data_IF_143039292814
#
_entry.id   IF_143039292814
#
_cell.length_a   1.000
_cell.length_b   1.000
_cell.length_c   1.000
_cell.angle_alpha   90.00
_cell.angle_beta   90.00
_cell.angle_gamma   90.00
#
_symmetry.space_group_name_H-M   'P 1'
#
loop_
_entity.id
_entity.type
_entity.pdbx_description
1 polymer ?
#
# COMPACT_ATOMS: atom_id res chain seq x y z
N UNK A 1 -11.32 1.98 33.63
CA UNK A 1 -10.64 1.68 32.60
C UNK A 1 -9.88 2.31 31.62
N UNK A 2 -8.77 2.75 31.00
CA UNK A 2 -8.75 3.85 30.35
C UNK A 2 -9.56 2.98 28.96
N UNK A 3 -9.92 4.25 28.32
CA UNK A 3 -10.85 4.12 26.68
C UNK A 3 -10.46 3.27 25.99
N UNK A 4 -11.25 3.41 24.58
CA UNK A 4 -10.58 2.76 23.58
C UNK A 4 -8.79 3.14 22.95
N UNK A 5 -8.07 2.23 22.65
CA UNK A 5 -6.75 2.52 21.90
C UNK A 5 -7.41 3.17 20.76
N UNK A 6 -6.30 3.61 20.03
CA UNK A 6 -6.44 3.96 18.42
C UNK A 6 -5.02 3.87 17.44
N UNK A 7 -4.81 3.29 17.04
CA UNK A 7 -3.52 3.31 15.92
C UNK A 7 -3.57 3.85 14.86
N UNK A 8 -2.95 5.05 14.53
CA UNK A 8 -3.32 5.58 12.97
C UNK A 8 -1.62 4.71 12.00
N UNK A 9 -2.16 4.36 10.80
CA UNK A 9 -0.96 4.27 10.25
C UNK A 9 -1.03 5.12 8.71
N UNK A 10 0.24 5.32 8.53
CA UNK A 10 0.58 5.84 7.15
C UNK A 10 1.08 4.90 5.70
N UNK A 11 -0.20 4.83 4.89
CA UNK A 11 -0.04 3.46 4.03
C UNK A 11 0.20 4.28 2.74
N UNK A 12 0.08 3.04 2.13
CA UNK A 12 0.34 3.54 0.08
C UNK A 12 1.66 4.53 -0.08
N UNK A 13 2.29 4.68 -1.65
CA UNK A 13 3.19 5.37 -1.95
C UNK A 13 3.23 7.28 -1.63
N UNK A 14 4.27 7.56 -0.69
CA UNK A 14 4.11 8.66 -0.41
C UNK A 14 5.88 9.45 -0.92
N UNK A 15 5.42 10.89 -1.54
CA UNK A 15 6.58 11.37 -2.34
C UNK A 15 7.83 11.60 -1.73
N UNK A 16 8.50 10.43 -0.97
CA UNK A 16 9.92 10.37 -0.86
C UNK A 16 10.43 9.14 -1.42
N UNK A 17 9.54 7.87 -1.76
CA UNK A 17 9.63 6.55 -2.29
C UNK A 17 8.45 6.09 -2.79
N UNK A 18 7.95 6.06 -3.80
CA UNK A 18 8.65 6.03 -5.15
C UNK A 18 8.88 7.69 -5.69
N UNK A 19 8.57 8.63 -5.33
CA UNK A 19 8.64 9.93 -5.69
C UNK A 19 7.21 10.57 -6.43
N UNK A 20 5.92 9.65 -6.01
CA UNK A 20 4.70 10.19 -6.07
C UNK A 20 4.06 9.96 -5.07
N UNK A 21 2.66 9.95 -5.22
CA UNK A 21 1.66 9.79 -4.43
C UNK A 21 0.51 9.35 -5.45
N UNK A 22 -0.33 8.44 -5.02
CA UNK A 22 -1.65 8.72 -5.68
C UNK A 22 -2.56 9.48 -5.84
N UNK A 23 -3.58 9.72 -6.90
CA UNK A 23 -4.05 10.83 -7.33
C UNK A 23 -5.54 10.89 -6.88
N UNK A 24 -5.99 12.24 -6.57
CA UNK A 24 -7.36 12.08 -5.93
C UNK A 24 -7.81 12.93 -7.33
N UNK A 25 -9.03 13.01 -7.49
CA UNK A 25 -10.02 13.41 -8.67
C UNK A 25 -11.43 14.31 -8.16
N UNK A 26 -11.57 15.29 -8.70
CA UNK A 26 -12.74 15.97 -8.78
C UNK A 26 -13.95 15.33 -8.21
N UNK A 27 -13.88 14.36 -8.80
CA UNK A 27 -15.30 13.30 -8.35
C UNK A 27 -15.39 12.47 -7.27
N UNK A 28 -14.09 12.96 -6.09
CA UNK A 28 -13.95 12.12 -5.21
C UNK A 28 -12.90 10.67 -5.05
N UNK A 29 -13.04 9.97 -6.30
CA UNK A 29 -12.17 8.70 -6.76
C UNK A 29 -10.87 9.35 -6.20
N UNK A 30 -9.91 7.98 -6.17
CA UNK A 30 -8.21 8.33 -6.26
C UNK A 30 -8.14 6.93 -6.65
N UNK A 31 -6.81 6.98 -6.34
CA UNK A 31 -5.69 5.53 -7.13
C UNK A 31 -4.83 5.04 -5.97
N UNK A 32 -5.10 3.77 -5.43
CA UNK A 32 -4.41 3.75 -4.17
C UNK A 32 -3.26 2.65 -5.14
N UNK A 33 -2.17 3.62 -4.68
CA UNK A 33 -0.51 3.50 -4.96
C UNK A 33 -0.09 2.23 -3.97
N UNK A 34 0.58 0.98 -3.96
CA UNK A 34 0.90 0.48 -3.06
C UNK A 34 2.81 0.95 -2.78
N UNK A 35 3.58 0.83 -2.47
CA UNK A 35 4.96 1.49 -1.38
C UNK A 35 5.49 0.25 -2.52
N UNK A 36 7.13 0.93 -3.21
CA UNK A 36 8.21 -0.18 -3.49
C UNK A 36 8.17 -1.07 -2.52
N UNK A 37 8.56 -2.70 -2.42
CA UNK A 37 9.20 -3.41 -2.11
C UNK A 37 11.30 -3.10 -2.04
N UNK A 38 11.52 -2.79 -0.81
CA UNK A 38 12.84 -2.18 -0.44
C UNK A 38 13.90 -3.69 -0.20
N UNK A 39 13.25 -4.83 0.18
CA UNK A 39 13.88 -6.07 0.73
C UNK A 39 14.18 -6.37 -0.71
N UNK A 40 15.46 -7.45 -0.42
CA UNK A 40 14.95 -8.38 -1.80
C UNK A 40 14.41 -9.78 -1.57
N UNK A 41 13.63 -9.70 -1.80
CA UNK A 41 12.25 -10.93 -1.62
C UNK A 41 13.15 -12.84 -1.88
N UNK A 42 12.82 -13.31 -1.05
CA UNK A 42 13.45 -14.72 -0.88
C UNK A 42 13.42 -15.45 -2.62
N UNK A 43 14.47 -15.86 -2.46
CA UNK A 43 13.97 -16.67 -3.67
C UNK A 43 12.95 -17.90 -4.09
N UNK A 44 12.38 -18.01 -4.74
CA UNK A 44 11.12 -18.66 -5.06
C UNK A 44 11.32 -19.94 -4.87
N UNK A 45 12.09 -20.83 -4.53
CA UNK A 45 12.84 -22.03 -4.63
C UNK A 45 12.33 -22.25 -2.98
N UNK A 46 12.47 -21.09 -2.10
CA UNK A 46 12.07 -21.27 -0.83
C UNK A 46 10.93 -21.58 -0.09
N UNK A 47 10.50 -20.96 -0.46
CA UNK A 47 8.85 -20.89 -0.44
C UNK A 47 7.67 -21.10 -1.47
N UNK A 48 7.80 -22.51 -1.75
CA UNK A 48 6.49 -22.48 -2.61
C UNK A 48 5.29 -22.32 -3.12
N UNK A 49 5.14 -21.71 -1.70
CA UNK A 49 3.46 -20.49 -1.81
C UNK A 49 4.17 -18.46 -2.08
N UNK A 50 5.21 -18.18 -2.51
CA UNK A 50 5.33 -16.77 -2.66
C UNK A 50 5.00 -16.46 -4.31
N UNK A 51 3.60 -16.13 -4.25
CA UNK A 51 3.43 -15.46 -5.32
C UNK A 51 4.37 -14.66 -5.80
N UNK A 52 4.82 -13.88 -6.92
CA UNK A 52 5.88 -13.37 -7.04
C UNK A 52 5.25 -11.71 -6.83
N UNK A 53 5.94 -10.95 -5.83
CA UNK A 53 5.51 -9.21 -5.65
C UNK A 53 5.19 -8.69 -7.10
N UNK A 54 4.05 -8.24 -7.59
CA UNK A 54 3.50 -7.29 -8.58
C UNK A 54 4.76 -6.46 -8.57
N UNK A 55 4.96 -6.04 -10.32
CA UNK A 55 6.04 -4.50 -10.67
C UNK A 55 4.62 -3.54 -10.29
N UNK A 56 5.05 -2.09 -10.45
CA UNK A 56 4.48 -0.95 -10.99
C UNK A 56 3.65 -1.37 -12.06
N UNK A 57 4.21 -1.99 -13.34
CA UNK A 57 3.91 -2.27 -14.46
C UNK A 57 2.91 -3.42 -14.40
N UNK A 58 2.54 -4.44 -13.51
CA UNK A 58 1.32 -4.80 -13.18
C UNK A 58 -0.37 -4.28 -12.86
N UNK A 59 0.19 -3.24 -11.75
CA UNK A 59 -0.71 -2.69 -11.45
C UNK A 59 -2.02 -2.28 -12.70
N UNK A 60 -3.17 -2.16 -12.12
CA UNK A 60 -4.50 -1.56 -12.76
C UNK A 60 -4.53 -0.13 -12.37
N UNK A 61 -3.69 0.78 -12.53
CA UNK A 61 -3.24 2.31 -12.30
C UNK A 61 -3.90 2.99 -13.61
N UNK A 62 -4.65 3.99 -13.35
CA UNK A 62 -5.63 4.97 -14.28
C UNK A 62 -4.36 6.01 -14.64
N UNK A 63 -3.09 5.73 -14.24
CA UNK A 63 -2.08 6.85 -14.73
C UNK A 63 -0.52 5.98 -15.36
N UNK A 64 -0.07 6.78 -16.24
CA UNK A 64 1.07 6.00 -16.56
C UNK A 64 2.22 6.26 -15.72
N UNK A 65 3.06 5.00 -14.79
CA UNK A 65 4.03 4.73 -14.26
C UNK A 65 5.04 5.02 -15.28
N UNK A 66 6.56 6.01 -14.83
CA UNK A 66 7.10 6.19 -15.37
C UNK A 66 8.07 4.74 -15.57
N UNK A 67 8.56 5.14 -16.90
CA UNK A 67 9.17 4.16 -17.48
C UNK A 67 10.49 3.11 -16.53
N UNK A 68 11.34 3.95 -15.84
CA UNK A 68 12.36 3.21 -14.36
C UNK A 68 11.64 3.00 -13.47
N UNK A 69 10.29 3.22 -13.56
CA UNK A 69 9.77 2.62 -12.07
C UNK A 69 8.82 1.60 -12.29
N UNK A 70 8.55 0.96 -13.55
CA UNK A 70 7.53 -0.31 -14.14
C UNK A 70 7.93 -1.34 -13.47
N UNK A 71 9.16 -1.82 -13.87
CA UNK A 71 10.00 -2.64 -13.30
C UNK A 71 10.12 -2.79 -11.62
N UNK A 72 9.81 -1.71 -11.31
CA UNK A 72 10.19 -2.07 -9.45
C UNK A 72 9.19 -2.85 -8.50
N UNK A 73 9.44 -3.91 -8.17
CA UNK A 73 8.06 -4.38 -6.90
C UNK A 73 7.46 -4.03 -5.51
N UNK A 74 6.53 -4.39 -5.59
CA UNK A 74 5.86 -3.28 -4.65
C UNK A 74 5.02 -4.28 -3.94
N UNK A 75 4.45 -4.14 -2.93
CA UNK A 75 3.63 -4.73 -1.95
C UNK A 75 2.54 -3.57 -1.21
N UNK A 76 1.22 -4.59 -0.98
CA UNK A 76 0.13 -3.46 -0.86
C UNK A 76 -0.18 -3.88 0.61
N UNK A 77 0.13 -2.84 0.92
CA UNK A 77 -0.23 -2.93 2.71
C UNK A 77 -0.65 -1.57 3.12
N UNK A 78 -2.15 -1.68 3.40
CA UNK A 78 -2.84 -2.59 2.84
C UNK A 78 -3.41 -3.39 1.67
N UNK A 79 -3.26 -4.94 1.64
CA UNK A 79 -4.32 -5.30 0.72
C UNK A 79 -5.70 -5.16 0.38
N UNK A 80 -6.75 -4.70 -0.55
CA UNK A 80 -8.09 -4.68 -0.41
C UNK A 80 -8.51 -5.62 -1.61
N UNK A 81 -9.32 -6.59 -0.78
CA UNK A 81 -10.48 -6.90 -2.34
C UNK A 81 -10.94 -6.55 -3.21
N UNK A 82 -10.35 -6.58 -4.58
CA UNK A 82 -10.91 -6.04 -5.26
C UNK A 82 -9.94 -4.89 -6.23
N UNK A 83 -8.59 -4.77 -5.65
CA UNK A 83 -7.98 -3.73 -6.06
C UNK A 83 -7.02 -4.25 -6.33
N UNK A 84 -6.31 -4.47 -7.84
CA UNK A 84 -4.89 -5.01 -7.99
C UNK A 84 -4.42 -6.65 -7.56
N UNK A 85 -6.09 -7.11 -8.11
CA UNK A 85 -6.51 -8.27 -7.98
C UNK A 85 -5.64 -9.15 -6.86
N UNK A 86 -6.31 -8.38 -5.66
CA UNK A 86 -6.06 -8.75 -4.48
C UNK A 86 -7.15 -8.80 -3.95
N UNK A 87 -7.91 -10.57 -3.19
CA UNK A 87 -8.40 -10.94 -2.75
C UNK A 87 -8.95 -11.33 -1.13
N UNK A 88 -7.89 -10.96 -0.45
CA UNK A 88 -7.57 -10.63 1.34
C UNK A 88 -7.59 -9.58 1.65
N UNK A 89 -8.14 -8.88 2.78
CA UNK A 89 -7.68 -7.96 3.27
C UNK A 89 -6.51 -7.55 4.56
N UNK A 90 -5.69 -7.77 3.90
CA UNK A 90 -3.96 -7.88 4.77
C UNK A 90 -3.63 -6.55 5.41
N UNK A 91 -2.63 -7.00 6.04
CA UNK A 91 -1.50 -5.67 6.69
C UNK A 91 -0.38 -6.05 6.88
N UNK A 92 0.97 -6.04 6.18
CA UNK A 92 2.15 -6.17 7.51
C UNK A 92 2.50 -5.30 7.25
N UNK A 93 3.88 -4.69 8.52
CA UNK A 93 4.64 -4.20 9.21
C UNK A 93 5.79 -5.02 9.24
N UNK A 94 6.96 -4.57 8.53
CA UNK A 94 8.42 -5.69 9.09
C UNK A 94 9.04 -4.54 10.44
N UNK A 95 8.61 -3.18 10.74
CA UNK A 95 9.14 -2.33 11.71
C UNK A 95 8.28 -2.63 13.05
N UNK A 96 8.98 -3.74 13.84
CA UNK A 96 8.40 -4.20 15.02
C UNK A 96 7.79 -2.79 15.85
N UNK A 97 8.04 -1.24 16.11
CA UNK A 97 8.07 -0.20 16.71
C UNK A 97 6.45 0.03 16.03
N UNK A 98 5.88 -0.01 15.02
CA UNK A 98 4.63 -0.07 14.52
C UNK A 98 3.99 -1.36 14.42
N UNK A 99 4.27 -2.34 14.13
CA UNK A 99 3.53 -3.98 14.39
C UNK A 99 3.38 -3.86 15.61
N UNK A 100 4.24 -3.33 17.12
CA UNK A 100 4.19 -3.93 18.12
C UNK A 100 2.22 -3.06 19.21
N UNK A 101 2.49 -1.69 18.51
CA UNK A 101 1.46 -0.84 18.91
C UNK A 101 0.05 -1.76 18.11
N UNK A 102 -0.18 -2.24 17.00
CA UNK A 102 -0.89 -3.53 16.56
C UNK A 102 -1.23 -4.51 17.37
N UNK A 103 -0.51 -5.05 17.82
CA UNK A 103 -0.20 -6.02 18.25
C UNK A 103 -1.19 -6.33 19.67
N UNK A 104 -0.66 -4.92 20.12
CA UNK A 104 -1.54 -4.78 21.18
C UNK A 104 -2.69 -4.44 21.50
N UNK A 105 -3.46 -4.19 20.41
CA UNK A 105 -5.15 -3.83 19.84
C UNK A 105 -5.56 -4.81 20.29
N UNK A 106 -7.18 -4.82 21.02
CA UNK A 106 -8.38 -5.67 21.15
C UNK A 106 -9.34 -5.62 20.78
N UNK A 107 -10.54 -6.44 20.88
CA UNK A 107 -11.91 -5.85 20.24
C UNK A 107 -12.10 -4.43 21.20
N UNK A 108 -12.72 -3.09 20.14
CA UNK A 108 -13.18 -2.25 21.02
C UNK A 108 -12.23 -1.50 20.62
N UNK A 109 -10.83 -1.57 20.38
CA UNK A 109 -9.68 -0.55 19.81
C UNK A 109 -9.84 -0.31 18.26
N UNK A 110 -9.55 0.98 17.61
CA UNK A 110 -9.40 1.52 16.39
C UNK A 110 -8.08 1.04 15.95
N UNK A 111 -8.06 0.36 14.41
CA UNK A 111 -6.63 0.72 13.62
C UNK A 111 -7.28 1.32 12.28
N UNK A 112 -6.51 2.34 12.46
CA UNK A 112 -7.09 3.19 10.66
C UNK A 112 -6.18 3.32 10.17
N UNK A 113 -6.03 3.35 8.52
CA UNK A 113 -4.98 3.59 7.64
C UNK A 113 -5.43 4.84 7.18
N UNK A 114 -4.62 5.63 6.83
CA UNK A 114 -4.50 6.66 6.49
C UNK A 114 -3.33 6.70 4.95
N UNK A 115 -4.05 7.08 4.05
CA UNK A 115 -2.65 7.44 3.17
C UNK A 115 -2.73 9.24 2.75
N UNK A 116 -1.59 9.54 2.04
CA UNK A 116 -0.85 10.78 1.58
C UNK A 116 -1.67 11.00 -0.13
N UNK A 117 -2.26 11.72 -0.19
CA UNK A 117 -2.67 11.84 -1.73
C UNK A 117 -2.53 13.25 -2.41
N UNK A 118 -2.38 13.16 -3.77
CA UNK A 118 -2.11 14.48 -4.70
C UNK A 118 -3.46 14.62 -5.45
N UNK A 119 -4.02 15.87 -5.05
CA UNK A 119 -4.75 16.42 -6.32
C UNK A 119 -4.50 16.90 -7.41
N UNK A 120 -5.14 16.05 -9.00
CA UNK A 120 -5.26 16.04 -10.15
C UNK A 120 -6.74 16.38 -10.83
N UNK A 121 -6.32 16.69 -12.26
CA UNK A 121 -7.75 17.13 -12.69
C UNK A 121 -8.00 15.61 -13.42
N UNK A 122 -9.26 15.86 -13.49
CA UNK A 122 -10.18 14.87 -14.52
C UNK A 122 -9.80 14.10 -15.55
N UNK A 123 -9.30 12.68 -15.88
CA UNK A 123 -8.75 12.41 -17.27
C UNK A 123 -6.95 12.41 -16.73
N UNK A 124 -6.73 13.03 -15.71
CA UNK A 124 -5.16 12.42 -15.80
C UNK A 124 -4.81 11.53 -15.63
N UNK A 125 -3.41 11.16 -16.89
CA UNK A 125 -3.18 10.28 -16.97
C UNK A 125 -1.94 9.90 -17.15
N UNK A 126 -1.01 10.40 -16.10
CA UNK A 126 0.50 10.71 -16.24
C UNK A 126 0.95 11.89 -16.59
#
# INVERSE_FOLDING_TARGET
MPGPRAVAVNVAANTNEPGFRGPVYPDGSFAYVPIPESAATLPRDRFPVDEPLPTYGDLDLPFAVPADLRETAVHADPEFPGVHGRECATYGDPHGVKAARIADLGPGDWLLFYATLTLRPHGWAG
#
